data_IF_191299401602
#
_entry.id   IF_191299401602
#
_cell.length_a   1.000
_cell.length_b   1.000
_cell.length_c   1.000
_cell.angle_alpha   90.00
_cell.angle_beta   90.00
_cell.angle_gamma   90.00
#
_symmetry.space_group_name_H-M   'P 1'
#
loop_
_entity.id
_entity.type
_entity.pdbx_description
1 polymer ?
#
# COMPACT_ATOMS: atom_id res chain seq x y z
N UNK A 1 32.66 35.68 13.09
CA UNK A 1 31.90 33.97 13.05
C UNK A 1 32.37 33.76 11.87
N UNK A 2 32.12 32.23 12.20
CA UNK A 2 32.26 30.80 11.07
C UNK A 2 30.80 30.52 11.06
N UNK A 3 30.45 30.73 9.70
CA UNK A 3 29.10 30.41 9.64
C UNK A 3 28.81 28.93 8.30
N UNK A 4 28.44 28.06 9.03
CA UNK A 4 27.54 26.84 8.08
C UNK A 4 26.28 27.17 7.78
N UNK A 5 26.49 26.49 6.04
CA UNK A 5 25.42 26.35 5.22
C UNK A 5 24.43 25.28 5.52
N UNK A 6 23.25 25.39 5.85
CA UNK A 6 22.51 23.91 5.87
C UNK A 6 21.05 24.00 5.54
N UNK A 7 20.63 23.56 4.94
CA UNK A 7 19.13 22.86 5.02
C UNK A 7 18.59 22.12 5.23
N UNK A 8 16.93 22.48 5.75
CA UNK A 8 15.94 21.89 6.14
C UNK A 8 15.18 21.02 5.03
N UNK A 9 14.91 19.58 5.38
CA UNK A 9 14.52 18.53 4.36
C UNK A 9 13.69 17.55 4.92
N UNK A 10 12.91 18.18 5.76
CA UNK A 10 11.46 17.60 6.32
C UNK A 10 10.54 17.61 5.20
N UNK A 11 9.11 17.21 5.90
CA UNK A 11 8.14 16.79 4.58
C UNK A 11 7.16 18.38 4.78
N UNK A 12 7.46 19.35 5.57
CA UNK A 12 6.53 20.35 5.43
C UNK A 12 7.33 21.46 4.62
N UNK A 13 6.97 22.27 4.02
CA UNK A 13 7.36 23.59 3.24
C UNK A 13 8.50 24.15 4.29
N UNK A 14 7.93 24.17 5.15
CA UNK A 14 9.06 25.08 6.32
C UNK A 14 8.98 24.59 7.46
N UNK A 15 10.35 25.26 8.08
CA UNK A 15 10.52 24.46 9.73
C UNK A 15 11.01 25.79 10.35
N UNK A 16 10.19 26.47 11.38
CA UNK A 16 10.51 26.81 12.30
C UNK A 16 11.91 26.57 13.28
N UNK A 17 13.07 26.90 13.86
CA UNK A 17 13.60 26.81 14.89
C UNK A 17 13.30 27.06 15.80
N UNK A 18 13.26 25.66 16.73
CA UNK A 18 13.06 25.58 18.17
C UNK A 18 13.84 24.84 19.04
N UNK A 19 14.67 24.51 18.16
CA UNK A 19 15.85 23.44 18.85
C UNK A 19 16.80 24.53 19.49
N UNK A 20 17.22 25.12 19.15
CA UNK A 20 17.92 25.60 19.26
C UNK A 20 17.86 27.38 19.85
N UNK A 21 16.66 27.87 19.67
CA UNK A 21 15.84 28.72 20.21
C UNK A 21 16.20 30.24 19.08
N UNK A 22 17.15 29.96 18.00
CA UNK A 22 17.24 31.09 17.10
C UNK A 22 16.26 31.90 16.33
N UNK A 23 14.49 31.31 16.22
CA UNK A 23 13.77 31.69 15.77
C UNK A 23 13.87 31.65 14.29
N UNK A 24 15.18 31.66 13.54
CA UNK A 24 15.27 31.38 12.30
C UNK A 24 13.91 30.44 11.03
N UNK A 25 13.47 30.56 9.97
CA UNK A 25 12.71 30.27 9.54
C UNK A 25 13.61 28.88 8.36
N UNK A 26 13.22 28.13 8.10
CA UNK A 26 13.84 27.46 6.97
C UNK A 26 13.12 26.61 6.31
N UNK A 27 13.13 27.64 4.43
CA UNK A 27 12.16 27.00 3.31
C UNK A 27 13.07 25.29 3.34
N UNK A 28 12.32 24.35 2.84
CA UNK A 28 12.25 23.01 2.59
C UNK A 28 13.50 23.24 1.59
N UNK A 29 14.76 22.28 1.74
CA UNK A 29 15.72 21.93 0.48
C UNK A 29 16.15 23.45 -0.11
N UNK A 30 15.89 24.46 0.78
CA UNK A 30 16.47 26.27 0.68
C UNK A 30 17.69 25.68 1.50
N UNK A 31 19.14 26.18 1.20
CA UNK A 31 20.61 26.48 1.78
C UNK A 31 20.47 27.75 2.84
N UNK A 32 20.56 28.01 3.87
CA UNK A 32 20.60 29.12 4.82
C UNK A 32 21.90 28.67 5.55
N UNK A 33 22.91 29.88 6.14
CA UNK A 33 23.99 29.85 6.46
C UNK A 33 23.37 30.54 7.95
N UNK A 34 23.99 29.73 8.81
CA UNK A 34 23.90 29.97 10.45
C UNK A 34 24.74 29.88 10.76
N UNK A 35 24.90 30.66 11.99
CA UNK A 35 26.26 30.38 13.17
C UNK A 35 26.31 28.79 13.26
N UNK A 36 28.06 28.90 13.52
CA UNK A 36 28.31 27.15 13.52
C UNK A 36 28.01 26.66 14.66
N UNK A 37 27.65 27.40 15.79
CA UNK A 37 26.91 26.40 17.34
C UNK A 37 25.55 26.12 17.00
N UNK A 38 24.70 26.88 16.11
CA UNK A 38 23.63 26.92 15.54
C UNK A 38 23.24 25.37 14.84
N UNK A 39 24.42 25.50 13.56
CA UNK A 39 24.58 24.89 12.69
C UNK A 39 24.81 23.39 13.30
N UNK A 40 26.10 23.00 14.53
CA UNK A 40 26.35 21.75 14.89
C UNK A 40 25.00 21.41 15.74
N UNK A 41 24.01 21.87 16.26
CA UNK A 41 23.16 21.70 16.84
C UNK A 41 22.22 21.06 16.21
N UNK A 42 21.70 21.29 14.86
CA UNK A 42 20.61 21.63 14.14
C UNK A 42 21.45 19.77 13.34
N UNK A 43 22.33 19.68 13.17
CA UNK A 43 23.11 18.68 12.21
C UNK A 43 23.00 17.55 13.30
N UNK A 44 22.66 17.31 14.48
CA UNK A 44 22.72 16.52 15.02
C UNK A 44 21.07 15.95 14.88
N UNK A 45 20.19 16.31 14.27
CA UNK A 45 19.29 15.48 13.58
C UNK A 45 19.08 15.34 12.20
N UNK A 46 19.51 14.45 11.21
CA UNK A 46 19.96 14.09 10.26
C UNK A 46 18.69 13.72 9.62
N UNK A 47 17.69 13.49 9.79
CA UNK A 47 16.36 13.09 9.24
C UNK A 47 15.63 14.82 8.80
N UNK A 48 16.04 15.44 9.06
CA UNK A 48 15.51 17.04 9.28
C UNK A 48 16.58 18.31 8.64
N UNK A 49 17.34 18.05 8.85
CA UNK A 49 18.65 18.96 8.60
C UNK A 49 19.85 18.11 8.14
N UNK A 50 20.25 18.44 6.97
CA UNK A 50 21.65 18.13 6.01
C UNK A 50 22.25 19.84 5.98
N UNK A 51 23.58 19.32 5.66
CA UNK A 51 24.30 20.12 4.94
C UNK A 51 23.92 20.83 3.23
N UNK A 52 24.50 22.37 3.04
CA UNK A 52 23.72 22.10 1.85
C UNK A 52 24.59 21.38 0.49
N UNK A 53 25.60 20.72 0.48
CA UNK A 53 26.13 20.07 -0.47
C UNK A 53 25.58 18.49 -0.31
N UNK A 54 24.59 18.22 0.67
CA UNK A 54 24.19 17.08 0.93
C UNK A 54 22.37 17.38 0.13
N UNK A 55 22.46 18.04 -0.47
CA UNK A 55 20.43 18.51 -0.02
C UNK A 55 20.05 17.87 -1.80
N UNK A 56 21.38 17.35 -2.43
CA UNK A 56 20.59 16.80 -4.14
C UNK A 56 20.72 15.26 -3.29
N UNK A 57 21.78 14.70 -3.00
CA UNK A 57 21.92 13.27 -2.77
C UNK A 57 20.79 13.15 -1.56
N UNK A 58 20.50 13.73 -0.68
CA UNK A 58 19.14 13.75 -0.21
C UNK A 58 17.54 13.38 -0.89
N UNK A 59 17.66 14.23 -1.15
CA UNK A 59 16.37 14.57 -2.20
C UNK A 59 16.11 12.97 -2.88
N UNK A 60 17.34 12.64 -3.97
CA UNK A 60 17.18 11.09 -4.66
C UNK A 60 17.52 10.32 -4.04
N UNK A 61 17.86 10.36 -2.73
CA UNK A 61 18.16 8.91 -1.87
C UNK A 61 15.75 9.15 -1.01
N UNK A 62 15.86 10.36 -1.19
CA UNK A 62 14.38 9.98 -0.70
C UNK A 62 13.06 10.02 -1.46
N UNK A 63 13.62 9.72 -3.16
CA UNK A 63 13.20 9.73 -3.90
C UNK A 63 12.71 8.13 -3.85
N UNK A 64 14.08 7.39 -4.36
CA UNK A 64 14.03 6.28 -4.82
C UNK A 64 13.53 5.18 -3.16
N UNK A 65 14.18 5.67 -2.16
CA UNK A 65 12.70 5.31 -1.22
C UNK A 65 11.22 5.18 -1.19
N UNK A 66 10.97 6.01 -1.66
CA UNK A 66 9.39 6.69 -1.79
C UNK A 66 8.93 5.62 -2.81
N UNK A 67 9.80 5.20 -4.43
CA UNK A 67 9.16 4.62 -5.31
C UNK A 67 9.44 3.40 -5.10
N UNK A 68 10.44 2.45 -3.98
CA UNK A 68 10.52 1.23 -3.08
C UNK A 68 9.64 0.83 -2.88
N UNK A 69 8.69 1.94 -1.56
CA UNK A 69 7.85 1.71 -1.15
C UNK A 69 6.88 1.51 -1.69
N UNK A 70 6.50 2.37 -2.71
CA UNK A 70 5.20 2.80 -3.48
C UNK A 70 4.76 1.53 -4.48
N UNK A 71 6.43 0.30 -4.84
CA UNK A 71 6.51 -0.71 -5.34
C UNK A 71 5.78 -2.01 -4.52
N UNK A 72 6.22 -1.73 -3.30
CA UNK A 72 6.20 -2.98 -2.50
C UNK A 72 4.36 -3.28 -1.59
N UNK A 73 4.01 -1.71 -1.83
CA UNK A 73 2.68 -1.16 -1.62
C UNK A 73 1.73 -2.02 -2.59
N UNK A 74 2.43 -1.59 -3.99
CA UNK A 74 1.48 -2.32 -5.16
C UNK A 74 1.31 -4.14 -4.80
N UNK A 75 2.73 -4.53 -4.58
CA UNK A 75 2.49 -5.55 -4.77
C UNK A 75 2.07 -6.54 -4.24
N UNK A 76 2.08 -6.39 -2.52
CA UNK A 76 1.30 -6.26 -1.60
C UNK A 76 -0.44 -6.13 -1.59
N UNK A 77 -0.85 -4.89 -2.36
CA UNK A 77 -2.10 -5.20 -2.46
C UNK A 77 -2.37 -5.78 -3.80
N UNK A 78 -1.87 -6.41 -4.67
CA UNK A 78 -2.25 -7.56 -5.93
C UNK A 78 -1.95 -8.68 -4.52
N UNK A 79 -1.35 -9.16 -3.75
CA UNK A 79 -1.15 -10.67 -3.12
C UNK A 79 -2.48 -10.46 -2.06
N UNK A 80 -2.67 -9.45 -1.61
CA UNK A 80 -4.35 -9.02 -0.76
C UNK A 80 -5.63 -9.35 -1.60
N UNK A 81 -5.48 -9.07 -2.65
CA UNK A 81 -6.48 -8.79 -3.65
C UNK A 81 -6.67 -10.37 -3.93
N UNK A 82 -5.83 -10.94 -4.26
CA UNK A 82 -5.30 -12.44 -4.81
C UNK A 82 -5.66 -13.38 -3.80
N UNK A 83 -5.53 -13.03 -3.07
CA UNK A 83 -6.08 -13.72 -1.53
C UNK A 83 -7.32 -13.86 -1.22
N UNK A 84 -7.79 -12.70 -1.20
CA UNK A 84 -9.60 -12.13 -1.06
C UNK A 84 -10.01 -12.90 -2.18
N UNK A 85 -9.74 -12.58 -3.17
CA UNK A 85 -10.41 -13.50 -4.52
C UNK A 85 -10.15 -14.75 -4.75
N UNK A 86 -9.36 -15.70 -3.75
CA UNK A 86 -9.50 -16.99 -3.82
C UNK A 86 -10.35 -17.50 -2.53
N UNK A 87 -10.17 -16.37 -1.42
CA UNK A 87 -11.03 -16.68 -0.43
C UNK A 87 -12.69 -16.57 -0.44
N UNK A 88 -12.72 -15.69 -1.62
CA UNK A 88 -14.39 -15.16 -2.27
C UNK A 88 -15.39 -16.14 -2.27
N UNK A 89 -16.09 -16.37 -2.25
CA UNK A 89 -17.21 -17.46 -2.28
C UNK A 89 -18.29 -16.43 -3.62
N UNK A 90 -17.82 -15.44 -3.82
CA UNK A 90 -18.66 -14.56 -4.87
C UNK A 90 -18.44 -14.51 -6.06
N UNK A 91 -19.27 -14.79 -6.91
CA UNK A 91 -19.02 -15.27 -8.23
C UNK A 91 -19.94 -14.20 -9.16
N UNK A 92 -19.29 -13.89 -10.49
CA UNK A 92 -20.49 -13.47 -11.45
C UNK A 92 -20.70 -14.27 -12.20
N UNK A 93 -22.73 -14.55 -12.77
CA UNK A 93 -22.95 -14.82 -13.34
C UNK A 93 -24.11 -13.95 -14.36
N UNK A 94 -23.77 -14.15 -15.51
CA UNK A 94 -24.59 -13.02 -16.31
C UNK A 94 -24.55 -12.03 -15.69
N UNK A 95 -23.59 -11.15 -15.42
CA UNK A 95 -23.37 -9.77 -14.85
C UNK A 95 -23.77 -9.76 -13.64
N UNK A 96 -24.42 -10.65 -12.75
CA UNK A 96 -24.54 -10.52 -11.32
C UNK A 96 -23.82 -11.07 -10.56
N UNK A 97 -23.37 -10.90 -9.38
CA UNK A 97 -22.62 -10.54 -8.30
C UNK A 97 -23.58 -11.65 -7.38
N UNK A 98 -23.20 -13.18 -7.30
CA UNK A 98 -23.69 -14.26 -6.54
C UNK A 98 -22.83 -14.71 -5.35
N UNK A 99 -23.34 -14.88 -3.98
CA UNK A 99 -22.53 -15.06 -2.81
C UNK A 99 -23.08 -16.72 -2.80
N UNK A 100 -21.96 -17.79 -3.44
CA UNK A 100 -22.29 -19.15 -3.53
C UNK A 100 -22.41 -19.31 -1.44
N UNK A 101 -21.75 -19.06 -0.73
CA UNK A 101 -21.98 -19.03 1.05
C UNK A 101 -23.39 -19.46 1.37
N UNK A 102 -23.69 -18.29 0.33
CA UNK A 102 -25.52 -18.25 1.03
C UNK A 102 -25.89 -19.23 0.68
N UNK A 103 -25.94 -20.03 -0.36
CA UNK A 103 -26.18 -20.82 -1.36
C UNK A 103 -26.94 -22.13 -0.65
N UNK A 104 -27.77 -22.95 -0.55
CA UNK A 104 -27.60 -24.02 -0.06
C UNK A 104 -27.54 -25.09 -1.06
N UNK A 105 -27.42 -26.41 -0.85
CA UNK A 105 -26.86 -27.51 -2.21
C UNK A 105 -28.00 -27.83 -2.87
N UNK A 106 -29.84 -27.13 -2.94
CA UNK A 106 -30.46 -27.78 -3.92
C UNK A 106 -30.63 -25.94 -4.80
N UNK A 107 -30.21 -24.97 -4.08
CA UNK A 107 -30.34 -24.20 -5.25
C UNK A 107 -29.28 -23.97 -5.80
N UNK A 108 -27.63 -24.52 -5.41
CA UNK A 108 -26.61 -24.67 -6.03
C UNK A 108 -26.91 -25.74 -7.23
N UNK A 109 -27.72 -26.63 -7.19
CA UNK A 109 -28.31 -27.97 -8.55
C UNK A 109 -29.24 -26.99 -9.17
N UNK A 110 -30.67 -25.96 -9.21
CA UNK A 110 -31.29 -25.48 -9.47
C UNK A 110 -30.22 -24.33 -10.37
N UNK A 111 -29.31 -23.65 -9.94
CA UNK A 111 -28.31 -22.62 -10.45
C UNK A 111 -27.45 -23.36 -12.01
N UNK A 112 -26.86 -24.66 -11.29
CA UNK A 112 -26.42 -25.12 -12.89
C UNK A 112 -27.45 -25.35 -13.58
N UNK A 113 -28.63 -26.23 -13.43
CA UNK A 113 -29.34 -26.39 -14.93
C UNK A 113 -30.21 -25.46 -15.25
N UNK A 114 -29.95 -24.39 -14.41
CA UNK A 114 -30.75 -22.80 -15.12
C UNK A 114 -30.01 -22.55 -16.04
N UNK A 115 -28.45 -22.93 -16.22
CA UNK A 115 -27.53 -22.39 -16.79
C UNK A 115 -26.82 -23.28 -18.05
N UNK A 116 -27.30 -24.70 -17.92
CA UNK A 116 -27.04 -25.94 -18.67
C UNK A 116 -25.38 -25.70 -18.71
N UNK A 117 -24.74 -25.65 -17.22
CA UNK A 117 -23.45 -26.14 -16.81
C UNK A 117 -23.18 -27.68 -16.62
N UNK A 118 -22.42 -28.02 -17.54
CA UNK A 118 -21.85 -29.41 -17.78
C UNK A 118 -21.24 -29.84 -15.78
N UNK A 119 -21.77 -29.43 -14.85
CA UNK A 119 -21.07 -29.46 -13.62
C UNK A 119 -22.25 -31.08 -12.82
N UNK A 120 -21.48 -32.06 -12.54
CA UNK A 120 -22.36 -32.82 -12.00
C UNK A 120 -23.36 -32.50 -10.65
N UNK A 121 -24.24 -32.94 -9.98
CA UNK A 121 -24.62 -32.58 -9.17
C UNK A 121 -23.97 -33.02 -7.66
N UNK A 122 -24.59 -33.03 -6.35
CA UNK A 122 -23.26 -33.02 -5.34
C UNK A 122 -23.76 -34.40 -4.66
N UNK A 123 -22.44 -35.04 -4.97
CA UNK A 123 -22.10 -36.27 -4.37
C UNK A 123 -22.72 -36.99 -3.22
N UNK A 124 -23.36 -37.55 -2.61
CA UNK A 124 -23.96 -38.89 -1.55
C UNK A 124 -22.58 -38.29 -0.27
N UNK A 125 -20.96 -38.56 -0.55
CA UNK A 125 -20.42 -38.27 0.33
C UNK A 125 -19.54 -36.63 0.35
N UNK A 126 -20.05 -35.89 -0.36
CA UNK A 126 -19.29 -35.15 -1.04
C UNK A 126 -20.28 -33.55 0.36
N UNK A 127 -19.22 -33.04 1.12
CA UNK A 127 -19.63 -31.51 1.95
C UNK A 127 -20.29 -30.73 1.12
N UNK A 128 -21.23 -29.68 1.18
CA UNK A 128 -21.97 -28.23 1.11
C UNK A 128 -20.95 -27.67 0.52
N UNK A 129 -19.77 -27.62 1.07
CA UNK A 129 -18.69 -26.66 1.10
C UNK A 129 -18.06 -27.13 -0.12
N UNK A 130 -17.50 -28.10 0.03
CA UNK A 130 -16.64 -28.91 -0.94
C UNK A 130 -17.73 -28.76 -2.37
N UNK A 131 -18.65 -29.16 -2.60
CA UNK A 131 -19.52 -29.01 -3.28
C UNK A 131 -19.69 -27.44 -4.06
N UNK A 132 -19.60 -26.81 -3.03
CA UNK A 132 -19.75 -24.93 -3.38
C UNK A 132 -18.45 -24.56 -3.99
N UNK A 133 -17.38 -24.91 -4.02
CA UNK A 133 -15.95 -24.85 -3.47
C UNK A 133 -15.83 -25.37 -5.41
N UNK A 134 -16.30 -26.78 -5.45
CA UNK A 134 -16.53 -26.96 -7.18
C UNK A 134 -17.40 -25.79 -8.09
N UNK A 135 -18.63 -25.96 -8.13
CA UNK A 135 -18.88 -24.52 -8.48
C UNK A 135 -18.44 -23.57 -9.00
N UNK A 136 -17.78 -22.82 -7.70
CA UNK A 136 -16.90 -21.52 -7.85
C UNK A 136 -15.55 -22.11 -8.76
N UNK A 137 -15.34 -22.87 -8.51
CA UNK A 137 -14.04 -23.15 -9.53
C UNK A 137 -14.39 -22.80 -10.74
N UNK A 138 -15.19 -23.91 -11.32
CA UNK A 138 -16.00 -23.80 -12.59
C UNK A 138 -16.43 -22.85 -13.19
N UNK A 139 -17.30 -21.97 -12.49
CA UNK A 139 -17.60 -20.42 -13.01
C UNK A 139 -16.07 -19.88 -12.73
N UNK A 140 -15.32 -19.85 -12.47
CA UNK A 140 -14.10 -19.29 -12.14
C UNK A 140 -13.16 -19.59 -13.65
N UNK A 141 -13.27 -20.98 -14.10
CA UNK A 141 -12.45 -21.23 -14.86
C UNK A 141 -11.28 -21.82 -13.95
N UNK A 142 -10.99 -22.31 -12.52
CA UNK A 142 -10.34 -22.76 -12.15
C UNK A 142 -10.14 -23.89 -11.82
#
# INVERSE_FOLDING_TARGET
MSKISIAYIGDKPFKKDTITGSLLVFPQYQPIDVEAPTAFMLLQYPKVWVRSEDIEVTKEQKQLAADERAKLLEDEQKEQEALEFAKSMVVTVAGENLDLAKLPSVKLATLIEANDWELEPKGAQESVDEFRTRVRDFIRGL
#
